data_IF_864549061753
#
_entry.id   IF_864549061753
#
_cell.length_a   1.000
_cell.length_b   1.000
_cell.length_c   1.000
_cell.angle_alpha   90.00
_cell.angle_beta   90.00
_cell.angle_gamma   90.00
#
_symmetry.space_group_name_H-M   'P 1'
#
loop_
_entity.id
_entity.type
_entity.pdbx_description
1 polymer ?
#
# COMPACT_ATOMS: atom_id res chain seq x y z
N UNK A 1 -18.70 7.02 24.14
CA UNK A 1 -18.43 5.74 23.98
C UNK A 1 -17.35 4.35 25.08
N UNK A 2 -18.52 4.03 25.95
CA UNK A 2 -17.06 3.09 26.53
C UNK A 2 -17.23 1.63 26.07
N UNK A 3 -16.05 1.71 25.26
CA UNK A 3 -15.90 0.42 24.81
C UNK A 3 -15.24 -0.39 25.74
N UNK A 4 -16.25 -1.63 25.94
CA UNK A 4 -16.36 -2.37 27.18
C UNK A 4 -14.91 -3.59 27.23
N UNK A 5 -14.53 -3.14 28.86
CA UNK A 5 -13.70 -4.40 29.01
C UNK A 5 -13.70 -5.66 28.85
N UNK A 6 -14.91 -5.97 28.43
CA UNK A 6 -15.19 -7.33 28.11
C UNK A 6 -14.35 -7.99 26.83
N UNK A 7 -13.61 -7.27 25.78
CA UNK A 7 -13.25 -7.46 24.64
C UNK A 7 -11.91 -7.88 24.80
N UNK A 8 -11.86 -7.46 26.36
CA UNK A 8 -9.99 -8.54 26.68
C UNK A 8 -10.48 -9.98 26.82
N UNK A 9 -11.56 -10.29 27.31
CA UNK A 9 -11.90 -11.33 27.82
C UNK A 9 -12.59 -12.40 26.17
N UNK A 10 -13.15 -11.87 25.20
CA UNK A 10 -13.60 -12.59 24.46
C UNK A 10 -12.45 -13.49 23.27
N UNK A 11 -12.85 -14.37 22.88
CA UNK A 11 -11.92 -15.46 22.20
C UNK A 11 -11.15 -13.87 20.70
N UNK A 12 -11.80 -13.48 19.94
CA UNK A 12 -11.67 -12.37 19.03
C UNK A 12 -10.88 -11.27 19.47
N UNK A 13 -10.86 -10.78 20.54
CA UNK A 13 -9.66 -9.85 21.00
C UNK A 13 -8.35 -10.53 21.72
N UNK A 14 -8.27 -11.75 21.73
CA UNK A 14 -7.21 -12.36 22.04
C UNK A 14 -7.04 -13.08 21.24
N UNK A 15 -7.55 -13.43 19.84
CA UNK A 15 -6.89 -13.08 18.00
C UNK A 15 -6.23 -12.05 17.93
N UNK A 16 -6.83 -11.04 17.89
CA UNK A 16 -6.48 -9.82 17.54
C UNK A 16 -5.08 -9.20 18.19
N UNK A 17 -5.05 -9.79 19.53
CA UNK A 17 -3.82 -9.61 20.25
C UNK A 17 -2.49 -9.81 20.09
N UNK A 18 -2.78 -11.24 20.18
CA UNK A 18 -1.75 -11.91 19.13
C UNK A 18 -0.99 -11.92 18.14
N UNK A 19 -2.26 -11.97 17.29
CA UNK A 19 -1.95 -11.20 15.95
C UNK A 19 -0.91 -9.93 16.07
N UNK A 20 -1.64 -9.02 16.73
CA UNK A 20 -0.55 -7.38 16.56
C UNK A 20 0.76 -8.03 17.69
N UNK A 21 1.13 -9.07 18.64
CA UNK A 21 1.95 -9.03 19.26
C UNK A 21 3.31 -9.55 18.16
N UNK A 22 2.61 -10.79 17.28
CA UNK A 22 3.54 -11.76 16.24
C UNK A 22 4.13 -10.33 15.10
N UNK A 23 3.07 -9.23 14.96
CA UNK A 23 3.09 -8.26 13.96
C UNK A 23 4.28 -7.55 13.81
N UNK A 24 5.18 -7.07 15.64
CA UNK A 24 5.83 -6.01 15.59
C UNK A 24 7.21 -5.77 15.11
N UNK A 25 7.52 -7.47 14.95
CA UNK A 25 9.12 -7.62 14.63
C UNK A 25 8.92 -8.30 13.05
N UNK A 26 8.73 -9.53 13.40
CA UNK A 26 8.90 -10.64 13.05
C UNK A 26 8.04 -10.82 11.66
N UNK A 27 6.75 -10.05 11.23
CA UNK A 27 6.02 -9.97 10.24
C UNK A 27 6.70 -8.64 9.43
N UNK A 28 6.53 -8.47 9.69
CA UNK A 28 6.97 -6.48 8.44
C UNK A 28 8.45 -7.19 7.62
N UNK A 29 9.64 -7.59 8.85
CA UNK A 29 10.94 -8.30 7.94
C UNK A 29 10.41 -9.34 6.97
N UNK A 30 9.25 -10.30 7.26
CA UNK A 30 8.73 -11.17 6.49
C UNK A 30 7.97 -11.04 5.37
N UNK A 31 7.19 -10.16 5.56
CA UNK A 31 6.88 -9.06 4.58
C UNK A 31 7.35 -8.05 3.50
N UNK A 32 8.29 -7.43 3.84
CA UNK A 32 9.50 -6.82 2.96
C UNK A 32 10.41 -7.64 2.56
N UNK A 33 10.91 -8.96 2.89
CA UNK A 33 11.72 -9.64 2.06
C UNK A 33 11.20 -10.65 1.18
N UNK A 34 9.42 -11.04 1.64
CA UNK A 34 8.56 -11.86 0.13
C UNK A 34 7.96 -11.25 -0.36
N UNK A 35 7.74 -9.38 -0.23
CA UNK A 35 8.12 -8.53 -1.34
C UNK A 35 9.24 -8.66 -2.08
N UNK A 36 10.78 -8.37 -1.64
CA UNK A 36 11.56 -8.21 -2.65
C UNK A 36 12.01 -9.12 -3.01
N UNK A 37 11.77 -10.50 -2.67
CA UNK A 37 11.43 -11.66 -3.76
C UNK A 37 10.55 -11.75 -4.78
N UNK A 38 9.44 -10.99 -4.39
CA UNK A 38 8.66 -10.75 -5.50
C UNK A 38 8.41 -10.39 -6.35
N UNK A 39 9.11 -9.18 -6.50
CA UNK A 39 10.11 -7.65 -7.08
C UNK A 39 10.99 -8.51 -8.26
N UNK A 40 11.61 -9.24 -7.95
CA UNK A 40 12.99 -10.11 -8.12
C UNK A 40 12.08 -10.94 -9.77
N UNK A 41 10.87 -10.73 -9.67
CA UNK A 41 10.05 -11.97 -10.72
C UNK A 41 10.40 -11.47 -11.75
N UNK A 42 10.49 -9.92 -12.13
CA UNK A 42 11.00 -9.24 -13.59
C UNK A 42 12.18 -9.82 -14.53
N UNK A 43 13.03 -10.40 -13.75
CA UNK A 43 14.26 -10.87 -14.25
C UNK A 43 14.00 -12.19 -14.62
N UNK A 44 13.37 -13.12 -14.37
CA UNK A 44 13.25 -14.40 -14.41
C UNK A 44 12.33 -14.73 -15.84
N UNK A 45 11.28 -13.35 -15.82
CA UNK A 45 10.26 -13.61 -17.15
C UNK A 45 10.92 -13.62 -18.49
N UNK A 46 10.26 -14.60 -19.22
CA UNK A 46 10.16 -14.70 -20.69
C UNK A 46 9.67 -13.34 -21.63
N UNK A 47 10.55 -13.16 -22.81
CA UNK A 47 10.08 -11.95 -23.52
C UNK A 47 8.22 -12.48 -24.34
N UNK A 48 8.27 -13.67 -24.61
CA UNK A 48 7.30 -14.10 -25.33
C UNK A 48 6.34 -14.98 -24.58
N UNK A 49 6.33 -14.56 -23.09
CA UNK A 49 5.29 -15.39 -21.78
C UNK A 49 3.56 -15.33 -21.95
N UNK A 50 3.58 -14.03 -22.55
CA UNK A 50 2.11 -14.01 -23.03
C UNK A 50 1.29 -14.55 -24.32
N UNK A 51 2.21 -14.24 -25.27
CA UNK A 51 2.18 -15.70 -26.51
C UNK A 51 2.15 -16.79 -26.30
N UNK A 52 2.89 -17.06 -25.84
CA UNK A 52 3.35 -18.90 -25.42
C UNK A 52 2.16 -19.03 -24.47
N UNK A 53 1.65 -18.54 -23.31
CA UNK A 53 0.57 -19.24 -22.10
C UNK A 53 -0.47 -18.30 -22.45
N UNK A 54 -1.67 -18.91 -22.69
CA UNK A 54 -2.97 -18.27 -22.55
C UNK A 54 -3.30 -18.45 -21.26
N UNK A 55 -3.23 -18.92 -20.65
CA UNK A 55 -3.53 -18.55 -19.13
C UNK A 55 -2.75 -17.00 -18.64
N UNK A 56 -2.13 -17.18 -18.65
CA UNK A 56 -0.95 -15.63 -18.40
C UNK A 56 -1.58 -14.32 -19.27
N UNK A 57 -1.96 -14.76 -20.53
CA UNK A 57 -2.52 -13.83 -21.21
C UNK A 57 -4.30 -13.30 -20.59
N UNK A 58 -4.97 -14.04 -20.50
CA UNK A 58 -5.98 -14.04 -20.06
C UNK A 58 -6.14 -13.32 -18.63
N UNK A 59 -5.47 -13.48 -17.53
CA UNK A 59 -5.06 -13.16 -16.24
C UNK A 59 -4.35 -11.52 -16.81
N UNK A 60 -3.82 -11.55 -17.41
CA UNK A 60 -3.17 -9.81 -17.85
C UNK A 60 -4.50 -8.79 -18.63
N UNK A 61 -5.54 -9.70 -19.17
CA UNK A 61 -6.37 -8.97 -20.09
C UNK A 61 -7.55 -8.80 -18.78
N UNK A 62 -7.48 -9.45 -17.84
CA UNK A 62 -8.69 -9.30 -16.93
C UNK A 62 -7.91 -8.00 -16.15
N UNK A 63 -6.56 -8.39 -15.25
CA UNK A 63 -6.15 -7.23 -14.41
C UNK A 63 -6.42 -5.79 -15.38
N UNK A 64 -5.91 -5.45 -17.13
CA UNK A 64 -6.00 -4.30 -17.69
C UNK A 64 -7.45 -3.75 -17.44
N UNK A 65 -8.60 -3.92 -17.05
CA UNK A 65 -9.72 -3.86 -17.08
C UNK A 65 -10.03 -2.68 -15.75
N UNK A 66 -9.00 -3.20 -14.69
CA UNK A 66 -9.14 -2.21 -13.19
C UNK A 66 -7.90 -1.19 -13.18
N UNK A 67 -6.46 -1.90 -14.06
CA UNK A 67 -5.28 -1.07 -13.45
C UNK A 67 -4.68 -0.64 -15.09
N UNK A 68 -5.09 0.84 -15.44
CA UNK A 68 -4.59 1.50 -16.21
C UNK A 68 -2.42 1.64 -16.45
N UNK A 69 -2.45 1.88 -15.71
CA UNK A 69 -1.10 2.19 -15.61
C UNK A 69 -0.32 0.70 -16.24
N UNK A 70 -1.20 -0.44 -16.77
CA UNK A 70 -0.84 -2.09 -17.23
C UNK A 70 -0.10 -1.91 -18.43
N UNK A 71 -1.44 -1.09 -19.32
CA UNK A 71 -0.74 -0.34 -20.73
C UNK A 71 0.16 0.84 -21.10
N UNK A 72 0.16 1.55 -19.93
CA UNK A 72 0.71 2.79 -19.72
C UNK A 72 1.87 2.84 -20.05
N UNK A 73 2.46 1.49 -19.13
CA UNK A 73 3.70 0.99 -18.63
C UNK A 73 4.61 0.30 -19.61
N UNK A 74 3.52 -0.61 -20.67
CA UNK A 74 4.10 -1.36 -21.34
C UNK A 74 4.19 -0.85 -22.57
N UNK A 75 3.27 0.29 -22.65
CA UNK A 75 3.32 1.14 -24.27
C UNK A 75 4.49 2.28 -24.11
N UNK A 76 5.03 2.35 -23.50
CA UNK A 76 6.53 2.85 -23.68
C UNK A 76 7.90 1.85 -23.56
N UNK A 77 7.89 0.73 -23.53
CA UNK A 77 9.13 0.23 -23.24
C UNK A 77 8.72 -1.15 -24.75
N UNK A 78 10.12 -2.01 -24.66
CA UNK A 78 10.27 -2.93 -25.51
C UNK A 78 9.82 -3.85 -24.88
N UNK A 79 9.99 -4.05 -23.52
CA UNK A 79 9.54 -5.35 -22.74
C UNK A 79 8.12 -5.30 -22.29
N UNK A 80 6.84 -5.37 -23.53
CA UNK A 80 6.01 -5.20 -23.41
C UNK A 80 5.49 -6.33 -22.73
N UNK A 81 5.51 -7.63 -23.02
CA UNK A 81 4.72 -8.75 -22.38
C UNK A 81 5.02 -9.18 -20.90
N UNK A 82 6.44 -8.63 -20.62
CA UNK A 82 7.19 -8.69 -18.97
C UNK A 82 6.35 -8.10 -17.99
N UNK A 83 6.47 -6.72 -18.84
CA UNK A 83 6.27 -5.39 -18.50
C UNK A 83 4.33 -5.69 -17.78
N UNK A 84 3.57 -5.82 -18.79
CA UNK A 84 2.45 -6.86 -18.68
C UNK A 84 1.84 -7.27 -17.54
N UNK A 85 2.32 -8.60 -17.61
CA UNK A 85 2.59 -9.69 -16.70
C UNK A 85 3.31 -9.05 -15.09
N UNK A 86 3.91 -8.46 -15.21
CA UNK A 86 4.73 -8.10 -13.96
C UNK A 86 4.16 -7.32 -13.07
N UNK A 87 3.53 -6.21 -14.01
CA UNK A 87 2.53 -4.88 -13.54
C UNK A 87 1.49 -5.83 -12.52
N UNK A 88 0.78 -6.97 -13.49
CA UNK A 88 -0.25 -7.16 -13.05
C UNK A 88 0.01 -8.14 -11.71
N UNK A 89 0.81 -9.06 -11.70
CA UNK A 89 0.76 -9.76 -10.58
C UNK A 89 1.28 -9.11 -9.04
N UNK A 90 2.09 -8.25 -9.37
CA UNK A 90 2.74 -7.14 -8.41
C UNK A 90 1.50 -6.65 -7.81
N UNK A 91 0.49 -6.03 -8.73
CA UNK A 91 -0.81 -5.63 -8.36
C UNK A 91 -1.34 -6.39 -7.57
N UNK A 92 -1.54 -7.67 -7.51
CA UNK A 92 -1.96 -8.66 -6.77
C UNK A 92 -1.10 -8.68 -5.56
N UNK A 93 0.12 -8.97 -5.34
CA UNK A 93 1.05 -9.09 -3.87
C UNK A 93 0.79 -7.05 -3.48
N UNK A 94 0.58 -6.38 -4.43
CA UNK A 94 0.43 -5.18 -3.42
C UNK A 94 -0.78 -4.59 -2.80
N UNK A 95 -1.69 -5.38 -3.35
CA UNK A 95 -3.16 -5.23 -3.10
C UNK A 95 -3.04 -6.29 -1.63
N UNK A 96 -2.86 -7.50 -1.47
CA UNK A 96 -2.63 -7.96 -0.10
C UNK A 96 -1.85 -7.70 0.96
N UNK A 97 -0.95 -6.80 0.33
CA UNK A 97 -0.44 -6.19 1.56
C UNK A 97 -1.01 -4.92 2.01
N UNK A 98 -1.76 -3.89 1.20
CA UNK A 98 -2.79 -2.79 1.19
C UNK A 98 -3.91 -3.04 2.46
N UNK A 99 -4.19 -4.53 2.12
CA UNK A 99 -5.10 -5.00 3.19
C UNK A 99 -4.42 -5.30 4.45
N UNK A 100 -3.35 -6.57 4.11
CA UNK A 100 -2.32 -6.17 5.67
C UNK A 100 -1.95 -4.71 6.26
N UNK A 101 -1.98 -3.83 5.84
CA UNK A 101 -1.25 -2.63 6.49
C UNK A 101 -2.76 -2.31 6.88
N UNK A 102 -4.04 -2.23 6.44
CA UNK A 102 -5.34 -1.71 6.71
C UNK A 102 -5.78 -2.48 7.46
N UNK A 103 -5.62 -3.92 8.08
CA UNK A 103 -6.40 -4.46 8.89
C UNK A 103 -4.92 -4.77 10.33
N UNK A 104 -4.13 -4.56 10.16
CA UNK A 104 -2.68 -4.00 11.17
C UNK A 104 -3.10 -3.03 12.01
N UNK A 105 -3.52 -1.76 10.97
CA UNK A 105 -3.95 -0.28 11.67
C UNK A 105 -5.19 -0.81 12.36
N UNK A 106 -6.53 -1.29 11.54
CA UNK A 106 -7.26 -1.84 12.46
C UNK A 106 -6.88 -2.28 13.89
N UNK A 107 -6.21 -3.70 13.75
CA UNK A 107 -5.97 -4.18 15.13
C UNK A 107 -4.85 -3.31 16.03
N UNK A 108 -4.45 -2.82 15.98
CA UNK A 108 -4.07 -1.40 16.53
C UNK A 108 -4.89 -0.72 17.18
N UNK A 109 -5.64 -0.02 16.73
CA UNK A 109 -6.41 1.08 17.45
C UNK A 109 -7.62 0.16 18.11
N UNK A 110 -8.12 -1.14 18.00
CA UNK A 110 -8.70 -1.90 18.29
C UNK A 110 -8.56 -2.09 19.98
N UNK A 111 -7.18 -2.64 19.89
CA UNK A 111 -6.20 -3.35 20.83
C UNK A 111 -5.76 -2.01 22.00
N UNK A 112 -4.80 -0.93 21.54
CA UNK A 112 -4.19 -0.09 22.49
C UNK A 112 -4.92 1.14 22.63
N UNK A 113 -6.65 0.79 22.03
CA UNK A 113 -7.57 2.14 22.70
C UNK A 113 -7.10 3.15 23.62
N UNK A 114 -6.58 2.56 24.83
CA UNK A 114 -7.16 2.81 26.31
C UNK A 114 -4.88 2.99 26.81
N UNK A 115 -4.33 3.20 25.95
CA UNK A 115 -2.94 3.26 26.94
C UNK A 115 -1.68 4.10 25.83
N UNK A 116 -1.05 3.04 24.68
CA UNK A 116 -0.15 3.77 23.76
C UNK A 116 -0.84 4.57 22.47
N UNK A 117 -2.07 4.37 21.98
CA UNK A 117 -2.50 4.61 20.99
C UNK A 117 -2.98 6.25 21.52
N UNK A 118 -3.51 6.20 22.50
CA UNK A 118 -3.70 7.91 23.22
C UNK A 118 -2.50 8.90 22.97
N UNK A 119 -1.37 8.14 23.26
CA UNK A 119 0.14 8.93 23.02
C UNK A 119 0.30 9.47 21.93
N UNK A 120 0.24 8.51 20.61
CA UNK A 120 0.66 8.82 19.47
C UNK A 120 -0.46 9.60 19.42
N UNK A 121 -1.68 9.34 19.19
CA UNK A 121 -2.60 9.91 18.34
C UNK A 121 -2.63 11.54 19.20
N UNK A 122 -2.28 11.89 20.19
CA UNK A 122 -2.27 13.01 20.68
C UNK A 122 -1.05 13.77 20.10
N UNK A 123 -0.02 13.05 20.06
CA UNK A 123 1.23 13.75 19.33
C UNK A 123 0.65 14.24 17.59
N UNK A 124 0.42 13.15 17.16
CA UNK A 124 0.31 13.66 15.48
C UNK A 124 -1.04 14.72 15.77
N UNK A 125 -0.18 16.01 14.93
CA UNK A 125 -1.40 17.64 15.07
C UNK A 125 -2.10 16.87 13.60
N UNK A 126 -3.27 18.12 13.34
CA UNK A 126 -4.14 17.98 12.25
C UNK A 126 -3.26 18.28 10.93
N UNK A 127 -2.27 18.84 10.95
CA UNK A 127 -1.71 19.14 9.83
C UNK A 127 -0.95 18.25 9.27
N UNK A 128 -0.38 17.08 9.93
CA UNK A 128 0.67 15.62 9.58
C UNK A 128 -0.65 14.86 9.14
N UNK A 129 -2.05 14.75 10.11
CA UNK A 129 -3.19 14.13 9.25
C UNK A 129 -3.38 14.16 7.87
N UNK A 130 -3.78 15.99 7.84
CA UNK A 130 -4.29 16.26 6.42
C UNK A 130 -2.92 15.88 5.51
N UNK A 131 -1.42 16.27 5.67
CA UNK A 131 -0.01 15.59 5.04
C UNK A 131 -0.77 14.31 4.73
N UNK A 132 -0.33 13.00 5.58
CA UNK A 132 -0.08 11.89 5.63
C UNK A 132 -1.34 11.38 4.60
N UNK A 133 -2.80 11.96 4.77
CA UNK A 133 -3.74 11.79 3.70
C UNK A 133 -3.69 11.93 2.28
N UNK A 134 -3.09 13.06 2.17
CA UNK A 134 -3.24 14.16 0.64
C UNK A 134 -1.91 13.47 0.07
N UNK A 135 -0.87 12.95 1.04
CA UNK A 135 0.64 12.28 -0.13
C UNK A 135 -0.20 10.74 0.03
N UNK A 136 -0.76 10.10 0.61
CA UNK A 136 -1.41 8.82 0.14
C UNK A 136 -2.31 9.07 -0.88
N UNK A 137 -3.10 9.68 -0.50
CA UNK A 137 -3.68 10.03 -2.44
C UNK A 137 -2.76 10.39 -3.69
N UNK A 138 -2.03 11.16 -3.42
CA UNK A 138 -0.76 11.55 -4.51
C UNK A 138 -0.44 9.98 -4.61
N UNK A 139 0.21 9.63 -4.02
CA UNK A 139 1.08 8.53 -4.17
C UNK A 139 0.29 7.08 -4.98
N UNK A 140 -0.97 6.87 -4.75
CA UNK A 140 -2.09 5.95 -5.19
C UNK A 140 -2.14 6.73 -6.66
N UNK A 141 -2.67 7.74 -6.53
CA UNK A 141 -2.41 8.38 -8.24
C UNK A 141 -1.76 8.46 -9.00
N UNK A 142 0.03 8.53 -8.53
CA UNK A 142 0.83 8.45 -9.24
C UNK A 142 0.89 7.02 -10.09
N UNK A 143 1.04 6.67 -8.95
CA UNK A 143 1.28 4.90 -9.51
C UNK A 143 0.23 4.12 -10.21
N UNK A 144 -1.41 4.64 -10.03
CA UNK A 144 -2.34 3.84 -10.69
C UNK A 144 -2.59 4.20 -12.46
N UNK A 145 -2.53 6.00 -12.59
CA UNK A 145 -2.39 6.44 -13.74
C UNK A 145 -1.40 6.37 -14.34
N UNK A 146 -0.15 5.66 -14.11
CA UNK A 146 1.16 5.60 -14.62
C UNK A 146 1.95 7.26 -14.45
N UNK A 147 1.25 8.13 -14.01
CA UNK A 147 1.86 9.56 -14.28
C UNK A 147 3.52 9.76 -14.29
N UNK A 148 3.64 8.63 -13.38
CA UNK A 148 5.62 8.54 -13.32
C UNK A 148 5.90 8.49 -15.13
N UNK A 149 5.38 8.14 -16.03
CA UNK A 149 5.91 7.29 -17.40
C UNK A 149 5.00 8.55 -18.18
N UNK A 150 4.02 9.20 -18.05
CA UNK A 150 3.73 10.01 -18.72
C UNK A 150 3.86 11.24 -18.97
N UNK A 151 4.01 12.15 -17.77
CA UNK A 151 4.14 13.42 -17.98
C UNK A 151 5.55 13.44 -17.04
N UNK A 152 6.04 12.21 -16.76
CA UNK A 152 7.39 12.28 -15.98
C UNK A 152 7.22 12.96 -14.20
N UNK A 153 7.83 12.80 -13.42
CA UNK A 153 8.15 13.74 -12.12
C UNK A 153 9.22 14.43 -12.06
N UNK A 154 8.61 15.68 -12.01
CA UNK A 154 9.62 16.42 -11.96
C UNK A 154 10.05 17.03 -10.13
N UNK A 155 10.91 16.02 -9.62
CA UNK A 155 11.56 15.89 -8.52
C UNK A 155 12.79 17.07 -8.55
N UNK A 156 12.67 17.95 -7.64
CA UNK A 156 13.60 19.17 -7.43
C UNK A 156 14.40 19.77 -8.73
N UNK A 157 12.82 19.87 -10.04
CA UNK A 157 13.71 20.37 -11.23
C UNK A 157 14.20 19.47 -12.23
N UNK A 158 14.69 18.17 -11.58
CA UNK A 158 15.12 17.47 -12.55
C UNK A 158 14.37 16.73 -13.70
N UNK A 159 13.98 16.63 -14.95
CA UNK A 159 13.68 16.32 -15.93
C UNK A 159 13.75 14.68 -16.23
N UNK A 160 13.12 13.84 -15.39
CA UNK A 160 13.77 12.09 -15.80
C UNK A 160 11.96 11.60 -16.51
N UNK A 161 12.82 11.01 -17.93
CA UNK A 161 11.68 10.13 -18.64
C UNK A 161 11.94 8.85 -18.38
N UNK A 162 10.94 8.15 -17.83
CA UNK A 162 11.26 6.87 -17.62
C UNK A 162 10.92 6.07 -18.66
N UNK A 163 11.85 5.58 -19.18
CA UNK A 163 11.26 4.87 -20.67
C UNK A 163 11.51 3.03 -20.56
N UNK A 164 11.79 2.35 -19.27
CA UNK A 164 11.66 1.24 -19.02
C UNK A 164 12.78 0.34 -20.25
N UNK A 165 14.04 0.97 -20.27
CA UNK A 165 14.82 0.13 -21.38
C UNK A 165 15.58 -0.91 -20.91
N UNK A 166 15.55 -0.99 -19.47
CA UNK A 166 16.62 -2.74 -18.85
C UNK A 166 15.44 -3.09 -17.82
N UNK A 167 15.43 -4.68 -17.80
CA UNK A 167 14.74 -4.90 -16.47
C UNK A 167 15.20 -4.85 -15.02
N UNK A 168 16.04 -4.24 -14.97
CA UNK A 168 16.56 -3.14 -13.59
C UNK A 168 15.67 -2.34 -13.37
N UNK A 169 15.29 -1.01 -14.60
CA UNK A 169 15.00 0.09 -14.39
C UNK A 169 13.11 -0.51 -13.96
N UNK A 170 12.71 -1.12 -15.08
CA UNK A 170 11.66 -1.69 -14.62
C UNK A 170 11.23 -2.46 -12.90
N UNK A 171 12.12 -3.17 -12.63
CA UNK A 171 12.06 -3.83 -11.18
C UNK A 171 12.43 -2.20 -10.37
N UNK A 172 12.96 -1.32 -10.15
CA UNK A 172 13.28 -0.36 -9.52
C UNK A 172 11.94 0.61 -9.48
N UNK A 173 11.69 0.78 -10.70
CA UNK A 173 10.79 2.29 -10.82
C UNK A 173 9.19 1.21 -10.41
N UNK A 174 8.64 0.08 -10.81
CA UNK A 174 7.78 0.07 -10.30
C UNK A 174 7.36 -0.86 -9.27
N UNK A 175 8.61 -1.69 -8.69
CA UNK A 175 8.53 -1.91 -7.68
C UNK A 175 8.73 -0.89 -5.86
N UNK A 176 9.34 0.19 -6.56
CA UNK A 176 9.37 1.31 -5.33
C UNK A 176 8.30 1.82 -5.20
N UNK A 177 7.71 2.41 -6.60
CA UNK A 177 6.24 2.92 -6.63
C UNK A 177 4.84 2.24 -6.02
N UNK A 178 5.36 1.01 -6.36
CA UNK A 178 4.27 0.00 -6.09
C UNK A 178 4.42 -0.25 -4.00
N UNK A 179 5.30 -0.43 -3.69
CA UNK A 179 5.75 -0.01 -2.60
C UNK A 179 5.47 1.31 -1.85
N UNK A 180 5.47 2.22 -2.73
CA UNK A 180 5.39 3.65 -1.68
C UNK A 180 3.92 3.54 -1.92
N UNK A 181 3.05 3.12 -3.18
CA UNK A 181 1.24 3.17 -2.96
C UNK A 181 1.12 2.27 -1.73
N UNK A 182 1.33 0.58 -1.87
CA UNK A 182 0.78 -0.36 -0.99
C UNK A 182 1.12 -0.58 0.59
N UNK A 183 2.42 -0.27 0.49
CA UNK A 183 2.97 -0.30 1.60
C UNK A 183 2.91 0.98 2.26
N UNK A 184 3.59 2.08 2.16
CA UNK A 184 3.32 3.23 2.79
C UNK A 184 2.08 4.13 2.68
N UNK A 185 1.64 4.17 1.50
CA UNK A 185 0.47 5.16 1.23
C UNK A 185 -0.98 4.64 1.73
N UNK A 186 -1.07 3.50 1.79
CA UNK A 186 -1.91 2.74 2.27
C UNK A 186 -2.43 2.76 4.04
N UNK A 187 -1.22 2.69 4.33
CA UNK A 187 -0.89 2.67 5.91
C UNK A 187 -1.00 3.76 6.37
N UNK A 188 -0.75 5.08 5.88
CA UNK A 188 -0.87 6.69 6.08
C UNK A 188 -1.97 7.27 5.92
N UNK A 189 -2.74 6.59 4.71
CA UNK A 189 -4.24 6.77 4.62
C UNK A 189 -4.96 6.29 5.93
N UNK A 190 -4.94 4.53 5.69
CA UNK A 190 -5.53 4.32 7.01
C UNK A 190 -5.21 4.31 8.30
N UNK A 191 -4.28 4.94 9.10
CA UNK A 191 -3.52 5.62 10.15
C UNK A 191 -4.64 7.24 10.04
N UNK A 192 -4.44 8.73 8.96
CA UNK A 192 -4.99 9.66 8.94
C UNK A 192 -6.10 9.43 9.06
N UNK A 193 -6.97 8.50 8.72
CA UNK A 193 -8.72 8.36 8.58
C UNK A 193 -8.46 7.66 10.08
N UNK A 194 -8.32 6.98 10.92
CA UNK A 194 -9.05 6.15 12.11
C UNK A 194 -8.38 7.68 13.03
N UNK A 195 -6.92 8.68 12.63
CA UNK A 195 -6.98 9.17 14.07
C UNK A 195 -7.95 10.16 14.08
N UNK A 196 -7.98 10.99 12.59
CA UNK A 196 -9.23 11.89 12.25
C UNK A 196 -10.24 11.42 12.94
N UNK A 197 -10.83 10.40 12.88
CA UNK A 197 -12.34 9.95 13.32
C UNK A 197 -12.06 9.40 14.65
N UNK A 198 -10.95 9.45 15.39
CA UNK A 198 -11.19 9.32 16.76
C UNK A 198 -10.49 10.37 17.46
N UNK A 199 -10.64 11.65 16.89
CA UNK A 199 -10.50 12.95 17.04
C UNK A 199 -11.62 13.61 17.51
N UNK A 200 -11.95 13.72 15.86
CA UNK A 200 -13.94 13.60 16.25
C UNK A 200 -14.60 13.51 17.08
N UNK A 201 -14.79 12.14 17.10
CA UNK A 201 -15.59 11.54 17.84
C UNK A 201 -15.53 11.67 19.81
N UNK A 202 -13.90 11.87 20.13
CA UNK A 202 -13.15 12.29 21.21
C UNK A 202 -13.63 13.36 21.96
N UNK A 203 -13.88 14.81 21.01
CA UNK A 203 -13.95 16.21 21.29
C UNK A 203 -15.46 15.94 21.74
N UNK A 204 -16.36 15.15 20.45
CA UNK A 204 -17.38 14.76 21.18
C UNK A 204 -17.97 14.25 22.17
N UNK A 205 -17.38 13.89 22.86
CA UNK A 205 -17.86 13.06 24.32
C UNK A 205 -16.95 14.12 25.52
N UNK A 206 -16.05 15.16 25.02
CA UNK A 206 -15.80 16.31 26.23
C UNK A 206 -16.64 17.34 26.18
N UNK A 207 -17.65 17.73 25.43
CA UNK A 207 -18.52 18.71 25.30
C UNK A 207 -19.91 18.27 25.90
N UNK A 208 -20.00 16.81 26.16
CA UNK A 208 -21.50 16.16 26.76
C UNK A 208 -21.15 16.33 28.03
N UNK A 209 -20.25 16.20 28.45
CA UNK A 209 -19.95 16.39 30.14
C UNK A 209 -19.60 17.49 31.04
N UNK A 210 -20.25 18.70 30.00
CA UNK A 210 -19.70 19.65 30.59
C UNK A 210 -21.43 20.82 30.86
#
# INVERSE_FOLDING_TARGET
MKFNKNIKENIIGNLLKRYYEAHDKKVTIFILVSYFIFSLGIFILPSDLLSKFQICQEFVNFMKQYFVNIEIFSGVSSFKEEIEFYVSYMWVIGLLWALEAVFYTICRFFIFFNSETSEMIKRLDFKWLIFGFSFSIFAIYVYYTGYIVTDGISFFAWDYSIMFQSKLEIFIVISLFQALFSGFGIYLLAVSIFVTFYKILGIKNMHIDN
#
